data_IF_267013992456
#
_entry.id   IF_267013992456
#
_cell.length_a   1.000
_cell.length_b   1.000
_cell.length_c   1.000
_cell.angle_alpha   90.00
_cell.angle_beta   90.00
_cell.angle_gamma   90.00
#
_symmetry.space_group_name_H-M   'P 1'
#
loop_
_entity.id
_entity.type
_entity.pdbx_description
1 polymer ?
#
# COMPACT_ATOMS: atom_id res chain seq x y z
N UNK A 1 -16.19 -19.76 -2.86
CA UNK A 1 -16.78 -18.02 -3.03
C UNK A 1 -17.36 -17.34 -2.44
N UNK A 2 -17.00 -16.24 -2.31
CA UNK A 2 -17.34 -15.44 -0.66
C UNK A 2 -18.78 -14.55 -1.80
N UNK A 3 -19.62 -14.22 -1.06
CA UNK A 3 -21.43 -13.56 -1.54
C UNK A 3 -21.00 -12.06 -1.67
N UNK A 4 -20.68 -11.37 -0.98
CA UNK A 4 -20.02 -9.90 -0.87
C UNK A 4 -18.66 -9.67 0.27
N UNK A 5 -18.03 -8.70 -0.66
CA UNK A 5 -17.25 -8.22 -0.30
C UNK A 5 -17.27 -6.60 -0.03
N UNK A 6 -16.69 -6.12 1.45
CA UNK A 6 -17.02 -4.11 1.56
C UNK A 6 -15.24 -4.09 2.26
N UNK A 7 -15.11 -3.12 0.82
CA UNK A 7 -13.67 -2.81 1.13
C UNK A 7 -13.18 -0.85 1.69
N UNK A 8 -13.27 -1.10 2.75
CA UNK A 8 -12.85 0.59 3.31
C UNK A 8 -11.62 1.07 2.84
N UNK A 9 -11.45 2.02 2.44
CA UNK A 9 -10.34 3.01 2.34
C UNK A 9 -9.93 2.16 1.04
N UNK A 10 -10.48 2.05 0.14
CA UNK A 10 -10.24 0.98 -0.96
C UNK A 10 -8.71 1.43 -2.07
N UNK A 11 -8.95 2.30 -2.29
CA UNK A 11 -7.84 3.09 -3.26
C UNK A 11 -8.11 3.17 -4.46
N UNK A 12 -7.07 1.87 -4.94
CA UNK A 12 -7.36 1.54 -6.51
C UNK A 12 -7.82 -0.08 -6.43
N UNK A 13 -8.57 -0.21 -5.21
CA UNK A 13 -9.15 -1.89 -5.67
C UNK A 13 -7.83 -3.26 -5.36
N UNK A 14 -6.46 -2.63 -4.68
CA UNK A 14 -5.93 -3.84 -4.59
C UNK A 14 -6.62 -5.49 -3.90
N UNK A 15 -7.60 -5.21 -3.11
CA UNK A 15 -8.18 -6.18 -3.05
C UNK A 15 -8.82 -6.86 -3.95
N UNK A 16 -9.78 -6.36 -5.11
CA UNK A 16 -10.08 -6.94 -5.79
C UNK A 16 -9.07 -7.71 -6.70
N UNK A 17 -7.93 -7.20 -7.05
CA UNK A 17 -6.30 -7.65 -7.59
C UNK A 17 -6.12 -9.07 -6.44
N UNK A 18 -6.02 -8.65 -5.71
CA UNK A 18 -5.32 -9.86 -4.32
C UNK A 18 -6.70 -10.91 -4.72
N UNK A 19 -7.77 -10.97 -4.37
CA UNK A 19 -8.92 -12.12 -4.41
C UNK A 19 -8.95 -13.02 -6.13
N UNK A 20 -8.85 -12.02 -6.71
CA UNK A 20 -8.32 -12.50 -8.09
C UNK A 20 -6.76 -13.10 -8.40
N UNK A 21 -6.01 -13.08 -7.99
CA UNK A 21 -4.27 -13.67 -7.81
C UNK A 21 -4.53 -14.73 -6.95
N UNK A 22 -5.12 -14.75 -6.04
CA UNK A 22 -5.66 -15.63 -4.64
C UNK A 22 -6.80 -17.06 -5.72
N UNK A 23 -7.04 -16.46 -6.48
CA UNK A 23 -8.19 -17.39 -7.58
C UNK A 23 -9.30 -17.38 -6.40
N UNK A 24 -10.04 -16.62 -5.74
CA UNK A 24 -11.15 -16.49 -5.13
C UNK A 24 -12.04 -15.89 -5.75
N UNK A 25 -13.32 -16.58 -6.04
CA UNK A 25 -13.89 -15.35 -6.54
C UNK A 25 -15.23 -14.94 -5.41
N UNK A 26 -15.97 -13.85 -6.06
CA UNK A 26 -16.78 -13.02 -4.98
C UNK A 26 -18.20 -12.89 -6.34
N UNK A 27 -19.08 -12.30 -5.25
CA UNK A 27 -20.47 -11.89 -5.92
C UNK A 27 -20.36 -10.38 -6.06
N UNK A 28 -20.48 -9.75 -5.32
CA UNK A 28 -20.30 -8.09 -5.17
C UNK A 28 -19.53 -7.87 -4.50
N UNK A 29 -18.93 -6.57 -4.54
CA UNK A 29 -17.75 -5.78 -4.08
C UNK A 29 -18.40 -4.27 -4.03
N UNK A 30 -18.31 -3.69 -2.71
CA UNK A 30 -18.60 -2.27 -2.39
C UNK A 30 -17.47 -2.05 -1.82
N UNK A 31 -16.85 -0.66 -2.48
CA UNK A 31 -15.83 0.78 -1.81
C UNK A 31 -15.74 1.80 -1.36
N UNK A 32 -15.68 1.60 -0.24
CA UNK A 32 -15.47 2.85 0.53
C UNK A 32 -14.36 3.76 0.06
N UNK A 33 -14.56 5.00 -1.00
CA UNK A 33 -13.50 5.92 -0.98
C UNK A 33 -13.69 7.03 -1.52
N UNK A 34 -12.80 8.08 -1.25
CA UNK A 34 -13.05 9.51 -2.03
C UNK A 34 -12.28 10.29 -2.60
N UNK A 35 -11.25 9.52 -2.86
CA UNK A 35 -10.10 10.01 -4.20
C UNK A 35 -10.84 9.81 -5.60
N UNK A 36 -11.32 10.29 -6.19
CA UNK A 36 -11.47 10.13 -7.66
C UNK A 36 -10.91 9.82 -8.75
N UNK A 37 -9.32 9.62 -8.22
CA UNK A 37 -8.57 9.23 -9.01
C UNK A 37 -8.27 8.15 -8.52
N UNK A 38 -8.49 7.09 -7.78
CA UNK A 38 -8.65 6.18 -7.15
C UNK A 38 -9.53 5.78 -7.24
N UNK A 39 -11.04 5.79 -7.42
CA UNK A 39 -12.03 5.53 -8.09
C UNK A 39 -11.72 5.12 -9.29
N UNK A 40 -11.63 6.42 -9.66
CA UNK A 40 -11.32 6.24 -11.34
C UNK A 40 -10.62 4.90 -11.99
N UNK A 41 -9.11 4.83 -11.46
CA UNK A 41 -8.83 3.51 -11.47
C UNK A 41 -9.41 2.18 -11.35
N UNK A 42 -9.97 2.64 -10.11
CA UNK A 42 -10.95 1.05 -9.69
C UNK A 42 -12.40 0.59 -10.73
N UNK A 43 -12.42 1.81 -11.21
CA UNK A 43 -14.35 1.40 -12.43
C UNK A 43 -13.45 1.71 -13.86
N UNK A 44 -12.49 2.23 -13.89
CA UNK A 44 -11.81 1.29 -15.47
C UNK A 44 -11.37 -0.03 -15.37
N UNK A 45 -10.70 -0.59 -14.24
CA UNK A 45 -10.66 -1.93 -13.91
C UNK A 45 -11.64 -3.35 -13.30
N UNK A 46 -12.81 -2.49 -13.03
CA UNK A 46 -13.37 -3.33 -12.24
C UNK A 46 -14.89 -2.31 -12.15
N UNK A 47 -15.50 -1.96 -13.82
CA UNK A 47 -16.96 -1.10 -13.48
C UNK A 47 -17.92 -1.57 -12.68
N UNK A 48 -18.20 -3.19 -12.32
CA UNK A 48 -19.28 -3.36 -11.37
C UNK A 48 -19.15 -3.12 -9.93
N UNK A 49 -17.98 -2.75 -9.67
CA UNK A 49 -17.64 -2.25 -8.22
C UNK A 49 -18.46 -0.96 -7.89
N UNK A 50 -19.26 -1.33 -6.48
CA UNK A 50 -20.49 -0.59 -6.06
C UNK A 50 -19.48 0.95 -5.26
N UNK A 51 -19.90 1.24 -5.65
CA UNK A 51 -18.69 2.75 -4.51
C UNK A 51 -20.10 3.48 -3.86
N UNK A 52 -19.77 3.89 -2.60
CA UNK A 52 -20.35 4.13 -1.41
C UNK A 52 -19.91 4.78 -0.71
N UNK A 53 -18.30 5.50 -1.21
CA UNK A 53 -18.24 7.06 -1.30
C UNK A 53 -17.59 6.89 0.39
N UNK A 54 -17.60 8.10 1.11
CA UNK A 54 -17.31 7.98 2.55
C UNK A 54 -17.45 7.16 3.73
N UNK A 55 -16.05 6.60 3.98
CA UNK A 55 -16.89 5.48 5.47
C UNK A 55 -18.07 6.17 6.67
N UNK A 56 -17.82 7.45 6.75
CA UNK A 56 -18.51 8.13 7.66
C UNK A 56 -19.94 7.81 7.39
N UNK A 57 -20.33 7.94 6.09
CA UNK A 57 -21.66 8.13 5.65
C UNK A 57 -22.49 6.76 5.72
N UNK A 58 -21.99 5.34 5.64
CA UNK A 58 -22.01 4.50 5.19
C UNK A 58 -22.71 3.93 6.98
N UNK A 59 -23.88 3.06 6.82
CA UNK A 59 -24.48 2.51 7.64
C UNK A 59 -24.58 0.73 7.53
N UNK A 60 -23.71 0.30 8.19
CA UNK A 60 -24.10 -1.39 8.39
C UNK A 60 -25.36 -1.83 7.56
N UNK A 61 -26.75 -1.51 8.62
CA UNK A 61 -28.04 -1.91 8.21
C UNK A 61 -28.26 -1.59 6.80
N UNK A 62 -27.59 -1.26 6.34
CA UNK A 62 -28.08 -0.98 4.86
C UNK A 62 -27.08 -1.84 3.74
N UNK A 63 -26.43 -2.39 4.08
CA UNK A 63 -25.28 -3.23 3.40
C UNK A 63 -26.23 -4.48 3.78
N UNK A 64 -25.82 -5.30 2.48
CA UNK A 64 -26.11 -6.86 2.80
C UNK A 64 -25.14 -7.76 3.62
N UNK A 65 -25.65 -9.05 3.70
CA UNK A 65 -24.97 -9.74 5.14
C UNK A 65 -23.06 -9.72 3.92
N UNK A 66 -22.35 -9.17 4.78
CA UNK A 66 -20.93 -9.18 4.61
C UNK A 66 -19.96 -10.53 4.89
N UNK A 67 -19.63 -11.00 3.88
CA UNK A 67 -18.26 -12.05 4.15
C UNK A 67 -16.97 -11.76 4.60
N UNK A 68 -16.71 -10.76 3.56
CA UNK A 68 -15.20 -10.21 4.13
C UNK A 68 -15.31 -8.78 4.15
N UNK A 69 -14.74 -7.80 5.25
CA UNK A 69 -14.41 -6.83 5.69
C UNK A 69 -12.78 -6.59 5.55
N UNK A 70 -12.39 -5.70 4.66
CA UNK A 70 -11.27 -5.45 4.33
C UNK A 70 -10.97 -3.61 4.14
N UNK A 71 -9.79 -3.32 4.41
CA UNK A 71 -9.31 -1.77 5.04
C UNK A 71 -7.85 -1.31 5.03
N UNK A 72 -7.50 -0.78 4.90
CA UNK A 72 -6.19 0.41 5.76
C UNK A 72 -6.32 1.68 5.86
N UNK A 73 -6.85 2.38 7.32
CA UNK A 73 -6.83 3.25 7.60
C UNK A 73 -6.07 4.14 7.75
N UNK A 74 -5.83 5.14 7.45
CA UNK A 74 -5.04 6.12 7.10
C UNK A 74 -4.32 6.24 8.50
N UNK A 75 -2.99 6.25 8.71
CA UNK A 75 -2.13 6.10 9.79
C UNK A 75 -1.90 7.39 10.30
N UNK A 76 -2.01 8.31 9.92
CA UNK A 76 -1.71 10.24 10.37
C UNK A 76 -1.77 10.02 11.68
N UNK A 77 -2.99 9.90 12.55
CA UNK A 77 -3.12 10.01 13.64
C UNK A 77 -2.50 8.76 14.78
N UNK A 78 -1.39 7.71 14.15
CA UNK A 78 -0.88 7.16 15.23
C UNK A 78 0.59 7.84 14.87
N UNK A 79 1.15 8.23 13.97
CA UNK A 79 2.75 8.79 13.31
C UNK A 79 2.84 9.88 14.57
N UNK A 80 3.86 9.50 14.93
CA UNK A 80 5.37 9.95 15.26
C UNK A 80 5.37 11.71 16.12
N UNK A 81 4.38 12.16 16.06
CA UNK A 81 4.15 13.63 16.39
C UNK A 81 3.82 13.90 17.99
N UNK A 82 4.47 12.75 18.78
CA UNK A 82 4.13 13.62 20.40
C UNK A 82 3.11 13.80 21.42
N UNK A 83 1.78 13.45 20.67
CA UNK A 83 0.64 13.96 21.53
C UNK A 83 0.25 12.22 21.19
N UNK A 84 0.18 11.90 21.78
CA UNK A 84 -0.09 10.40 22.30
C UNK A 84 -1.85 9.72 21.86
N UNK A 85 -2.58 9.07 21.51
CA UNK A 85 -3.90 8.47 20.83
C UNK A 85 -4.92 9.50 21.51
N UNK A 86 -4.98 10.59 20.73
CA UNK A 86 -5.87 12.37 20.54
C UNK A 86 -7.16 11.02 19.85
N UNK A 87 -8.01 10.19 20.65
CA UNK A 87 -9.31 10.20 20.17
C UNK A 87 -10.04 11.55 19.34
N UNK A 88 -9.41 12.82 19.90
CA UNK A 88 -10.36 14.19 18.95
C UNK A 88 -9.26 13.88 17.60
N UNK A 89 -8.10 13.40 17.44
CA UNK A 89 -8.08 13.30 16.32
C UNK A 89 -8.65 13.04 14.46
N UNK A 90 -9.37 13.84 14.13
CA UNK A 90 -9.79 13.27 12.73
C UNK A 90 -9.62 12.25 12.04
N UNK A 91 -8.42 12.18 12.72
CA UNK A 91 -7.56 10.52 11.44
C UNK A 91 -7.50 9.41 12.38
N UNK A 92 -7.73 9.82 13.66
CA UNK A 92 -7.73 8.46 14.33
C UNK A 92 -9.64 8.01 14.08
N UNK A 93 -10.17 9.34 14.16
CA UNK A 93 -11.90 8.49 13.89
C UNK A 93 -12.01 7.67 12.91
N UNK A 94 -10.86 7.97 11.42
CA UNK A 94 -11.14 6.23 10.65
C UNK A 94 -11.25 5.33 10.86
N UNK A 95 -9.88 4.90 12.02
CA UNK A 95 -10.05 3.66 12.54
C UNK A 95 -11.36 3.29 12.95
N UNK A 96 -11.90 3.67 13.81
CA UNK A 96 -13.08 3.69 14.62
C UNK A 96 -14.12 3.41 13.84
N UNK A 97 -13.90 4.56 11.97
CA UNK A 97 -15.35 3.80 11.51
C UNK A 97 -14.94 2.21 10.70
N UNK A 98 -13.68 1.65 10.44
CA UNK A 98 -13.57 0.39 10.80
C UNK A 98 -13.64 -0.35 11.21
N UNK A 99 -13.86 -0.47 12.88
CA UNK A 99 -14.07 -1.12 13.71
C UNK A 99 -15.97 -0.89 13.95
N UNK A 100 -16.70 0.17 13.87
CA UNK A 100 -17.83 0.56 13.77
C UNK A 100 -18.61 -0.70 12.62
N UNK A 101 -18.22 -0.58 11.43
CA UNK A 101 -18.71 -1.00 10.65
C UNK A 101 -18.35 -3.01 10.67
N UNK A 102 -16.93 -3.32 10.94
CA UNK A 102 -17.15 -4.31 12.08
C UNK A 102 -17.78 -5.08 12.70
N UNK A 103 -18.50 -3.75 13.72
CA UNK A 103 -19.31 -4.19 14.84
C UNK A 103 -20.44 -4.52 13.87
N UNK A 104 -21.19 -3.57 12.98
CA UNK A 104 -22.34 -3.85 12.83
C UNK A 104 -22.56 -4.72 11.46
N UNK A 105 -21.68 -4.90 10.56
CA UNK A 105 -21.87 -6.21 9.62
C UNK A 105 -21.26 -7.33 10.22
N UNK A 106 -20.70 -7.73 11.14
CA UNK A 106 -20.53 -8.95 11.33
C UNK A 106 -19.71 -9.86 10.34
N UNK A 107 -18.80 -9.08 9.90
CA UNK A 107 -18.65 -10.45 8.54
C UNK A 107 -17.80 -11.34 9.23
N UNK A 108 -17.79 -12.51 8.25
CA UNK A 108 -17.26 -13.78 8.75
C UNK A 108 -15.97 -13.59 8.71
N UNK A 109 -15.09 -12.82 7.67
CA UNK A 109 -13.60 -12.66 7.93
C UNK A 109 -13.54 -11.21 7.48
N UNK A 110 -11.95 -10.35 7.96
CA UNK A 110 -11.91 -9.18 8.03
C UNK A 110 -10.36 -9.24 7.91
N UNK A 111 -10.19 -8.57 7.74
CA UNK A 111 -8.39 -7.86 7.18
C UNK A 111 -8.02 -6.40 7.39
N UNK A 112 -7.46 -5.66 8.36
CA UNK A 112 -7.06 -4.81 8.42
C UNK A 112 -5.87 -4.55 8.40
N UNK A 113 -4.79 -3.68 7.41
CA UNK A 113 -3.66 -3.27 7.24
C UNK A 113 -3.65 -1.83 7.54
N UNK A 114 -2.28 -1.88 8.38
CA UNK A 114 -1.66 -0.26 8.86
C UNK A 114 0.03 -0.17 8.26
N UNK A 115 0.82 0.76 8.76
CA UNK A 115 2.07 1.32 8.68
C UNK A 115 2.42 0.36 10.31
N UNK A 116 3.48 -0.09 10.20
CA UNK A 116 4.52 -0.17 11.19
C UNK A 116 4.47 0.69 12.17
N UNK A 117 4.23 0.54 13.65
CA UNK A 117 3.95 1.64 14.70
C UNK A 117 4.18 1.30 15.75
N UNK A 118 4.63 2.08 17.00
CA UNK A 118 4.76 1.49 17.95
C UNK A 118 3.70 0.84 19.06
N UNK A 119 4.54 -0.25 19.97
CA UNK A 119 3.69 -1.00 20.57
C UNK A 119 2.15 -0.99 21.04
N UNK A 120 2.16 0.50 21.90
CA UNK A 120 1.09 0.84 22.40
C UNK A 120 0.31 1.30 21.53
N UNK A 121 0.19 1.51 20.17
CA UNK A 121 -1.06 2.03 19.20
C UNK A 121 -1.51 0.40 18.62
N UNK A 122 -0.27 -0.42 18.64
CA UNK A 122 -0.90 -1.95 17.73
C UNK A 122 -1.69 -2.39 19.35
N UNK A 123 -1.35 -2.22 20.65
CA UNK A 123 -2.10 -2.96 21.66
C UNK A 123 -3.63 -2.65 21.60
N UNK A 124 -3.92 -1.14 21.43
CA UNK A 124 -5.62 -0.73 21.30
C UNK A 124 -5.88 -0.86 19.85
N UNK A 125 -5.46 -0.87 18.79
CA UNK A 125 -5.96 -1.56 17.61
C UNK A 125 -6.12 -3.24 17.32
N UNK A 126 -5.32 -4.02 18.22
CA UNK A 126 -5.49 -5.44 19.17
C UNK A 126 -6.67 -5.86 20.27
N UNK A 127 -6.78 -4.77 20.82
CA UNK A 127 -8.13 -4.55 21.99
C UNK A 127 -9.36 -4.77 20.77
N UNK A 128 -9.35 -3.49 20.27
CA UNK A 128 -10.83 -3.84 19.53
C UNK A 128 -10.91 -4.78 18.55
N UNK A 129 -9.98 -5.49 18.23
CA UNK A 129 -10.16 -6.06 16.82
C UNK A 129 -10.30 -7.69 17.32
N UNK A 130 -9.69 -7.89 18.67
CA UNK A 130 -9.36 -9.55 19.05
C UNK A 130 -8.76 -10.08 18.64
N UNK A 131 -7.44 -9.46 17.81
CA UNK A 131 -6.38 -10.13 17.23
C UNK A 131 -4.89 -9.52 16.90
N UNK A 132 -4.38 -10.11 17.36
CA UNK A 132 -2.86 -9.93 17.51
C UNK A 132 -2.59 -9.75 15.88
N UNK A 133 -1.90 -8.75 15.54
CA UNK A 133 -1.29 -8.31 14.44
C UNK A 133 0.05 -9.12 13.96
N UNK A 134 -0.31 -9.47 12.08
CA UNK A 134 1.06 -10.09 11.56
C UNK A 134 2.04 -8.70 11.20
N UNK A 135 3.25 -8.96 11.58
CA UNK A 135 3.99 -7.76 10.72
C UNK A 135 4.52 -8.89 9.13
N UNK A 136 4.19 -8.27 8.20
CA UNK A 136 4.90 -8.69 7.22
C UNK A 136 5.62 -7.94 6.11
N UNK A 137 6.70 -8.56 5.79
CA UNK A 137 7.31 -7.21 4.34
C UNK A 137 7.26 -7.49 3.16
N UNK A 138 7.10 -6.79 2.54
CA UNK A 138 6.58 -6.69 0.92
C UNK A 138 8.32 -7.32 0.45
N UNK A 139 9.12 -7.26 0.36
CA UNK A 139 10.60 -7.66 0.10
C UNK A 139 10.17 -8.88 0.16
N UNK A 140 9.57 -10.22 0.57
CA UNK A 140 9.58 -11.50 0.41
C UNK A 140 8.80 -11.46 -0.70
N UNK A 141 8.40 -10.25 -1.19
CA UNK A 141 7.13 -11.20 -2.51
C UNK A 141 7.47 -10.24 -3.55
N UNK A 142 8.03 -9.05 -3.51
CA UNK A 142 8.43 -7.80 -4.27
C UNK A 142 10.03 -7.25 -3.93
N UNK A 143 10.05 -6.54 -5.21
CA UNK A 143 11.49 -5.62 -5.31
C UNK A 143 11.59 -4.34 -4.09
N UNK A 144 10.37 -4.73 -2.88
CA UNK A 144 10.15 -3.00 -2.41
C UNK A 144 9.81 -3.91 -0.63
N UNK A 145 10.96 -3.22 0.10
CA UNK A 145 10.77 -2.91 2.00
C UNK A 145 9.79 -2.29 1.99
N UNK A 146 9.13 -2.79 2.55
CA UNK A 146 7.61 -2.14 2.93
C UNK A 146 6.96 -3.08 4.12
N UNK A 147 7.60 -2.84 5.19
CA UNK A 147 7.04 -3.84 6.47
C UNK A 147 5.31 -3.07 6.55
N UNK A 148 4.62 -3.97 6.60
CA UNK A 148 3.02 -3.83 7.71
C UNK A 148 2.62 -4.43 8.47
N UNK A 149 1.46 -4.18 9.43
CA UNK A 149 0.84 -5.10 10.13
C UNK A 149 -0.40 -5.19 9.81
N UNK A 150 -0.96 -6.55 10.34
CA UNK A 150 -2.04 -6.97 9.21
C UNK A 150 -2.64 -7.48 10.34
N UNK A 151 -3.75 -7.14 10.81
CA UNK A 151 -4.91 -7.80 11.83
C UNK A 151 -5.81 -8.49 11.03
N UNK A 152 -6.45 -9.66 11.03
CA UNK A 152 -7.02 -10.37 10.54
C UNK A 152 -7.45 -12.30 10.96
N UNK A 153 -8.97 -12.17 11.24
CA UNK A 153 -9.50 -13.69 11.84
C UNK A 153 -9.54 -14.68 10.37
N UNK A 154 -8.58 -13.87 9.58
CA UNK A 154 -8.89 -15.04 8.09
C UNK A 154 -7.55 -16.39 8.77
N UNK A 155 -7.57 -17.97 8.79
CA UNK A 155 -6.92 -18.38 9.00
C UNK A 155 -5.80 -19.33 8.55
N UNK A 156 -4.65 -19.70 9.29
CA UNK A 156 -3.61 -19.86 9.04
C UNK A 156 -2.38 -19.06 7.98
N UNK A 157 -2.59 -17.74 8.32
CA UNK A 157 -1.51 -16.61 7.64
C UNK A 157 -0.31 -17.24 8.64
N UNK A 158 0.41 -17.02 7.60
CA UNK A 158 1.59 -17.33 7.53
C UNK A 158 3.02 -16.12 7.02
N UNK A 159 3.81 -16.00 7.34
CA UNK A 159 5.38 -15.13 6.21
C UNK A 159 4.55 -16.07 4.87
N UNK A 160 5.33 -14.99 4.06
CA UNK A 160 4.88 -15.43 2.38
C UNK A 160 6.56 -15.76 2.33
N UNK A 161 6.67 -17.01 1.43
CA UNK A 161 8.23 -17.54 1.58
C UNK A 161 8.72 -16.15 0.13
N UNK A 162 10.34 -15.97 0.55
CA UNK A 162 10.68 -15.19 -0.08
C UNK A 162 11.55 -15.44 -1.73
N UNK A 163 10.60 -14.55 -2.50
CA UNK A 163 10.82 -14.74 -4.09
C UNK A 163 12.21 -14.32 -4.69
N UNK A 164 12.75 -13.93 -3.19
CA UNK A 164 14.12 -13.51 -4.04
C UNK A 164 14.47 -12.26 -4.94
N UNK A 165 13.17 -11.72 -5.39
CA UNK A 165 12.68 -10.67 -6.46
C UNK A 165 13.60 -9.26 -5.96
N UNK A 166 14.65 -9.19 -6.92
CA UNK A 166 15.53 -7.49 -6.46
C UNK A 166 15.14 -6.45 -7.40
N UNK A 167 15.56 -4.70 -7.07
CA UNK A 167 15.05 -3.86 -8.38
C UNK A 167 15.29 -4.13 -9.62
N UNK A 168 16.56 -5.04 -9.83
CA UNK A 168 16.81 -5.05 -11.29
C UNK A 168 15.87 -5.83 -11.91
N UNK A 169 15.20 -6.65 -11.27
CA UNK A 169 14.36 -7.90 -11.85
C UNK A 169 13.21 -7.06 -12.52
N UNK A 170 12.36 -5.91 -12.19
CA UNK A 170 11.36 -5.31 -12.19
C UNK A 170 11.61 -3.94 -12.89
N UNK A 171 12.89 -3.74 -13.73
CA UNK A 171 13.11 -2.74 -14.29
C UNK A 171 12.60 -2.82 -16.11
N UNK A 172 12.15 -2.08 -16.44
CA UNK A 172 11.80 -2.03 -18.18
C UNK A 172 13.10 -1.66 -19.11
N UNK A 173 13.34 -2.41 -20.52
CA UNK A 173 14.40 -2.15 -20.73
C UNK A 173 14.05 -0.97 -22.00
N UNK A 174 14.48 0.34 -21.51
CA UNK A 174 13.76 1.18 -22.23
C UNK A 174 14.82 2.31 -22.03
N UNK A 175 15.17 3.44 -22.85
CA UNK A 175 15.77 4.53 -22.74
C UNK A 175 15.55 5.27 -21.65
N UNK A 176 16.56 5.63 -20.56
CA UNK A 176 16.68 6.31 -19.51
C UNK A 176 16.30 7.56 -19.03
N UNK A 177 16.16 8.79 -18.73
CA UNK A 177 16.62 9.63 -18.64
C UNK A 177 17.02 10.04 -17.48
N UNK A 178 18.68 10.11 -17.34
CA UNK A 178 19.22 10.08 -16.34
C UNK A 178 19.12 11.72 -15.38
N UNK A 179 19.62 11.64 -14.38
CA UNK A 179 19.82 12.74 -13.44
C UNK A 179 21.10 13.74 -13.64
N UNK A 180 21.20 14.77 -13.97
CA UNK A 180 22.55 15.50 -14.13
C UNK A 180 23.32 15.29 -13.01
N UNK A 181 24.38 14.89 -12.88
CA UNK A 181 25.21 14.22 -11.71
C UNK A 181 26.26 15.34 -11.58
N UNK A 182 26.24 16.35 -11.98
CA UNK A 182 27.48 17.83 -12.07
C UNK A 182 26.14 18.65 -11.25
N UNK A 183 25.29 18.55 -10.14
CA UNK A 183 24.03 18.99 -10.31
C UNK A 183 24.65 18.86 -8.50
N UNK A 184 24.85 17.52 -8.47
CA UNK A 184 25.12 17.10 -7.04
C UNK A 184 25.96 17.53 -6.02
N UNK A 185 26.02 18.28 -5.51
CA UNK A 185 27.09 18.64 -4.54
C UNK A 185 27.28 18.31 -3.38
N UNK A 186 27.01 16.95 -3.10
CA UNK A 186 27.22 15.93 -1.81
C UNK A 186 26.52 14.43 -1.58
N UNK A 187 27.07 13.34 -1.46
CA UNK A 187 27.00 12.20 -1.64
C UNK A 187 27.55 11.08 -0.82
N UNK A 188 25.98 10.41 -0.57
CA UNK A 188 27.03 9.26 0.27
C UNK A 188 26.50 8.00 -0.25
N UNK A 189 27.31 6.85 0.00
CA UNK A 189 27.42 5.47 -0.55
C UNK A 189 26.89 4.43 0.88
N UNK A 190 25.68 4.09 0.80
CA UNK A 190 25.06 3.25 1.86
C UNK A 190 25.09 1.26 0.96
N UNK A 191 24.83 0.34 2.02
CA UNK A 191 24.97 -0.76 1.26
C UNK A 191 23.73 -1.18 0.47
N UNK A 192 22.62 -0.52 0.53
CA UNK A 192 21.33 -0.47 -0.39
C UNK A 192 20.95 0.67 -1.26
N UNK A 193 21.55 1.74 -1.29
CA UNK A 193 21.34 2.84 -2.09
C UNK A 193 22.03 4.02 -2.07
N UNK A 194 22.47 5.12 -3.21
CA UNK A 194 23.31 6.05 -2.97
C UNK A 194 22.14 7.00 -3.03
N UNK A 195 22.98 8.37 -1.74
CA UNK A 195 22.03 9.05 -1.17
C UNK A 195 22.92 10.25 -1.68
N UNK A 196 22.22 11.57 -2.21
CA UNK A 196 22.59 12.60 -2.94
C UNK A 196 21.90 13.80 -1.95
N UNK A 197 22.29 14.83 -2.37
CA UNK A 197 21.92 16.45 -2.01
C UNK A 197 22.73 17.04 -3.32
N UNK A 198 21.29 17.64 -3.80
CA UNK A 198 21.30 19.42 -4.61
C UNK A 198 21.55 20.23 -3.75
N UNK A 199 21.15 21.04 -2.58
CA UNK A 199 21.38 21.73 -2.31
C UNK A 199 22.70 21.57 -1.45
N UNK A 200 23.28 21.20 -1.29
CA UNK A 200 24.82 21.39 -0.24
C UNK A 200 24.71 21.87 0.92
N UNK A 201 23.26 21.53 1.76
CA UNK A 201 23.44 21.58 3.07
C UNK A 201 23.47 20.33 3.91
N UNK A 202 23.35 19.10 3.52
CA UNK A 202 23.70 18.01 4.18
C UNK A 202 22.49 17.66 4.78
N UNK A 203 21.01 17.61 3.40
CA UNK A 203 19.99 17.43 4.00
C UNK A 203 19.68 15.87 3.63
N UNK A 204 19.41 14.81 3.90
CA UNK A 204 19.49 13.93 3.78
C UNK A 204 17.77 12.74 3.69
N UNK A 205 17.33 13.35 2.82
CA UNK A 205 15.75 13.31 2.96
C UNK A 205 15.68 11.62 1.81
N UNK A 206 14.25 11.02 2.25
CA UNK A 206 14.21 9.95 1.05
C UNK A 206 13.95 9.90 -0.48
N UNK A 207 13.40 10.94 -0.33
CA UNK A 207 13.27 11.73 -1.80
C UNK A 207 14.55 12.00 -2.85
N UNK A 208 15.49 11.60 -2.09
CA UNK A 208 17.32 12.04 -2.63
C UNK A 208 17.94 10.94 -2.37
N UNK A 209 16.94 9.37 -2.33
CA UNK A 209 17.94 8.34 -2.60
C UNK A 209 17.57 7.49 -3.96
N UNK A 210 18.83 6.75 -4.37
CA UNK A 210 18.63 6.08 -5.62
C UNK A 210 19.01 4.32 -5.31
N UNK A 211 18.25 3.86 -5.30
CA UNK A 211 18.19 2.24 -4.74
C UNK A 211 19.47 1.72 -5.91
N UNK A 212 20.03 0.64 -5.48
CA UNK A 212 21.01 -0.21 -6.29
C UNK A 212 20.31 -1.42 -6.93
N UNK A 213 20.52 -1.77 -8.24
CA UNK A 213 19.89 -2.49 -8.70
C UNK A 213 19.73 -4.45 -8.66
N UNK A 214 20.56 -4.15 -7.63
CA UNK A 214 21.16 -5.52 -7.15
C UNK A 214 20.33 -5.56 -5.45
N UNK A 215 19.41 -4.33 -4.90
CA UNK A 215 19.12 -4.27 -3.55
C UNK A 215 17.52 -4.20 -3.53
N UNK A 216 16.42 -4.59 -2.79
CA UNK A 216 15.54 -3.80 -2.93
C UNK A 216 15.08 -2.22 -2.74
N UNK A 217 14.24 -1.89 -3.19
CA UNK A 217 13.83 -0.50 -3.54
C UNK A 217 13.30 -0.37 -1.55
N UNK A 218 13.67 0.95 -1.68
CA UNK A 218 12.53 1.67 -0.07
C UNK A 218 11.36 1.58 -0.42
N UNK A 219 10.18 1.69 1.00
CA UNK A 219 8.95 1.89 0.54
C UNK A 219 8.40 2.97 -0.30
N UNK A 220 7.69 3.25 -1.37
CA UNK A 220 7.12 3.75 -2.12
C UNK A 220 6.13 5.07 -1.74
N UNK A 221 6.55 6.52 -1.30
CA UNK A 221 5.95 7.26 -0.76
C UNK A 221 4.76 7.61 -1.62
N UNK A 222 3.65 8.44 -0.88
CA UNK A 222 2.32 8.68 -1.08
C UNK A 222 2.14 10.28 -1.65
N UNK A 223 3.16 10.47 -1.58
CA UNK A 223 3.23 12.38 -1.66
C UNK A 223 3.54 12.55 -3.04
N UNK A 224 2.86 13.34 -4.01
CA UNK A 224 2.44 13.87 -5.02
C UNK A 224 4.34 14.02 -6.18
N UNK A 225 4.29 14.46 -6.83
CA UNK A 225 5.12 14.67 -7.62
C UNK A 225 6.53 14.58 -7.36
N UNK A 226 6.95 15.23 -6.50
CA UNK A 226 8.23 15.61 -5.64
C UNK A 226 9.31 14.44 -5.29
N UNK A 227 8.44 12.89 -5.01
CA UNK A 227 8.69 12.22 -4.80
C UNK A 227 9.01 10.85 -5.34
N UNK A 228 9.78 11.82 -6.40
CA UNK A 228 10.09 10.29 -7.76
C UNK A 228 10.98 8.94 -7.14
N UNK A 229 10.63 8.18 -7.22
CA UNK A 229 11.19 6.95 -6.81
C UNK A 229 12.79 6.67 -7.94
N UNK A 230 13.82 6.40 -7.09
CA UNK A 230 15.29 6.05 -8.50
C UNK A 230 15.65 5.11 -8.16
N UNK A 231 16.33 4.79 -9.33
CA UNK A 231 17.09 3.29 -9.54
C UNK A 231 18.82 4.41 -9.60
N UNK A 232 19.72 3.58 -9.04
CA UNK A 232 21.26 3.80 -9.34
C UNK A 232 21.71 2.79 -9.82
N UNK A 233 21.92 2.55 -11.30
CA UNK A 233 22.37 1.20 -12.03
C UNK A 233 24.29 0.79 -12.03
N UNK A 234 24.58 0.04 -12.73
CA UNK A 234 25.79 -0.72 -12.52
C UNK A 234 26.74 0.43 -13.36
N UNK A 235 26.41 1.76 -14.35
CA UNK A 235 26.88 1.82 -14.82
C UNK A 235 27.21 3.81 -13.76
N UNK A 236 26.62 3.64 -12.94
CA UNK A 236 26.40 4.42 -11.75
C UNK A 236 25.33 5.50 -12.27
N UNK A 237 24.78 5.91 -13.01
CA UNK A 237 23.81 6.68 -13.62
C UNK A 237 22.62 6.66 -12.34
N UNK A 238 21.69 7.46 -12.18
CA UNK A 238 20.74 7.98 -11.57
C UNK A 238 19.50 8.31 -12.57
N UNK A 239 18.04 7.46 -12.37
CA UNK A 239 16.91 8.11 -13.13
C UNK A 239 15.80 7.49 -12.41
N UNK A 240 14.52 7.97 -12.50
CA UNK A 240 13.72 7.72 -12.14
C UNK A 240 13.07 6.53 -12.56
N UNK A 241 12.43 5.94 -11.95
CA UNK A 241 11.66 4.52 -11.90
C UNK A 241 10.07 5.10 -12.69
N UNK A 242 9.85 4.50 -13.50
CA UNK A 242 8.76 4.34 -14.09
C UNK A 242 7.40 4.51 -13.14
N UNK A 243 6.03 4.59 -14.21
CA UNK A 243 5.03 3.90 -13.16
C UNK A 243 4.51 2.48 -13.49
N UNK A 244 4.99 2.04 -14.56
CA UNK A 244 4.80 0.41 -14.76
C UNK A 244 5.84 -0.04 -13.56
N UNK A 245 6.83 0.12 -13.49
CA UNK A 245 8.00 -0.01 -12.56
C UNK A 245 7.29 -0.27 -10.60
N UNK A 246 6.99 1.10 -10.75
CA UNK A 246 6.22 1.31 -9.32
C UNK A 246 5.11 0.05 -9.29
N UNK A 247 4.31 0.00 -10.26
CA UNK A 247 3.59 -0.61 -10.48
C UNK A 247 3.94 -2.45 -10.04
N UNK A 248 4.95 -2.69 -10.60
CA UNK A 248 5.47 -4.04 -10.32
C UNK A 248 5.87 -3.95 -8.70
N UNK A 249 6.57 -2.75 -8.49
CA UNK A 249 7.14 -3.03 -6.95
C UNK A 249 5.85 -3.23 -5.91
N UNK A 250 4.82 -2.55 -6.20
CA UNK A 250 3.36 -3.13 -5.40
C UNK A 250 2.52 -4.13 -5.86
N UNK A 251 3.70 -4.82 -6.62
CA UNK A 251 2.74 -6.33 -7.61
C UNK A 251 1.64 -6.07 -8.00
N UNK A 252 1.28 -4.83 -8.73
CA UNK A 252 -0.24 -4.29 -9.70
C UNK A 252 0.75 -4.93 -10.87
N UNK A 253 -0.92 -5.17 -12.21
CA UNK A 253 -0.48 -5.42 -13.27
C UNK A 253 -0.26 -3.89 -13.97
N UNK A 254 1.15 -4.48 -14.81
CA UNK A 254 1.32 -3.70 -15.98
C UNK A 254 0.29 -2.66 -16.68
N UNK A 255 0.01 -1.15 -16.37
CA UNK A 255 -0.65 -0.47 -16.65
C UNK A 255 -1.95 -0.37 -16.39
N UNK A 256 -2.21 -1.07 -15.49
CA UNK A 256 -3.36 -0.94 -13.92
C UNK A 256 -4.06 0.15 -14.05
N UNK A 257 -2.77 1.73 -13.31
CA UNK A 257 -3.11 2.82 -13.75
C UNK A 257 -3.39 3.82 -14.51
N UNK A 258 -2.87 3.04 -15.55
CA UNK A 258 -2.81 4.04 -16.99
C UNK A 258 -4.03 4.97 -17.28
N UNK A 259 -5.24 4.97 -16.62
CA UNK A 259 -6.21 5.82 -16.97
C UNK A 259 -5.70 7.43 -16.11
N UNK A 260 -4.59 7.28 -15.40
CA UNK A 260 -4.78 8.58 -14.89
C UNK A 260 -3.81 9.46 -15.08
N UNK A 261 -2.99 10.37 -15.17
CA UNK A 261 -1.93 10.93 -15.21
C UNK A 261 -1.03 10.43 -14.34
N UNK A 262 0.41 10.14 -15.07
CA UNK A 262 1.85 9.62 -13.59
C UNK A 262 1.86 10.13 -12.52
N UNK A 263 2.10 11.40 -12.17
CA UNK A 263 1.50 12.08 -11.01
C UNK A 263 0.35 11.21 -9.96
N UNK A 264 -0.73 10.95 -10.48
CA UNK A 264 -1.50 10.39 -9.33
C UNK A 264 -1.48 8.93 -9.85
N UNK A 265 -0.93 8.42 -10.79
CA UNK A 265 -0.62 7.20 -10.48
C UNK A 265 0.15 6.87 -9.69
N UNK A 266 1.68 7.85 -9.43
CA UNK A 266 2.51 7.25 -8.07
C UNK A 266 1.98 7.91 -7.00
N UNK A 267 0.90 8.36 -6.58
CA UNK A 267 0.28 8.86 -5.14
C UNK A 267 -0.46 7.77 -4.79
N UNK A 268 -1.22 7.17 -5.68
CA UNK A 268 -2.13 6.30 -5.50
C UNK A 268 -1.22 4.76 -5.23
N UNK A 269 -0.22 5.07 -6.18
CA UNK A 269 0.31 3.72 -5.95
C UNK A 269 1.01 3.28 -4.56
N UNK A 270 1.56 4.65 -4.20
CA UNK A 270 1.96 5.10 -2.92
C UNK A 270 1.83 4.42 -1.47
N UNK A 271 -0.17 4.86 -1.84
CA UNK A 271 -0.86 4.36 -0.62
C UNK A 271 -1.71 2.99 -0.86
N UNK A 272 -1.59 2.64 -2.13
CA UNK A 272 -2.09 1.00 -2.03
C UNK A 272 -1.11 0.17 -1.49
N UNK A 273 -1.47 -1.11 -1.38
CA UNK A 273 -1.35 -2.15 -1.00
C UNK A 273 -0.29 -2.67 -1.93
N UNK A 274 1.12 -3.72 -1.04
CA UNK A 274 1.46 -4.80 -2.32
C UNK A 274 0.94 -6.24 -2.41
N UNK A 275 0.23 -6.17 -3.79
CA UNK A 275 -0.94 -6.88 -4.26
C UNK A 275 -0.57 -8.42 -3.85
N UNK A 276 0.36 -9.39 -4.10
CA UNK A 276 1.25 -10.34 -3.28
C UNK A 276 0.85 -10.40 -1.88
N UNK A 277 1.30 -9.86 -0.77
CA UNK A 277 0.94 -9.73 0.23
C UNK A 277 -0.12 -10.52 0.52
N UNK A 278 -1.46 -9.29 0.39
CA UNK A 278 -2.41 -9.60 0.54
C UNK A 278 -3.57 -10.77 0.22
N UNK A 279 -2.89 -11.35 -1.28
CA UNK A 279 -3.22 -12.70 -2.18
C UNK A 279 -2.82 -13.93 -1.23
N UNK A 280 -1.48 -13.54 -0.88
CA UNK A 280 -0.77 -14.44 0.30
C UNK A 280 -1.80 -14.76 1.92
N UNK A 281 -2.30 -13.71 2.07
CA UNK A 281 -3.02 -13.54 3.28
C UNK A 281 -4.60 -14.54 2.49
N UNK A 282 -5.04 -13.90 1.79
CA UNK A 282 -6.37 -14.79 1.58
C UNK A 282 -6.62 -15.74 0.67
N UNK A 283 -4.81 -16.66 0.95
CA UNK A 283 -4.96 -18.08 0.66
C UNK A 283 -5.49 -19.02 1.50
N UNK A 284 -5.83 -18.22 3.08
CA UNK A 284 -6.46 -18.95 4.20
C UNK A 284 -7.97 -18.81 4.28
N UNK A 285 -8.42 -18.01 2.96
CA UNK A 285 -10.25 -18.19 2.87
C UNK A 285 -9.96 -19.14 1.90
N UNK A 286 -9.45 -20.16 0.96
CA UNK A 286 -10.24 -21.56 0.58
C UNK A 286 -10.42 -22.28 0.90
#
# INVERSE_FOLDING_TARGET
MLGVVLSLFDGMSCGQIALNKAGISYGKYYASEIDKHAIKVTQHNYPDTIQLGSVTEIKGTDLPQIDLLIGGSPCQGFSFAGKGLNFDDPRSKLFFEFVRLLKETKPKYFLLENVKMKKEYQEVITEYLGVEPILINSALVSAQNRERLYWTNIPNVTQPEDKGILLGDILENIERRFIDKSKIKQYWKTNNYYQYDLSGKGHKSQDQRAYFTDKKHGTIPSHGASSKVKVFDKEENISYLTSIECERLQTVPDNYTNCVSDSKRMSILGNGWTVDVIAHIFNGLK
#
